data_IF_176743270468
#
_entry.id   IF_176743270468
#
_cell.length_a   1.000
_cell.length_b   1.000
_cell.length_c   1.000
_cell.angle_alpha   90.00
_cell.angle_beta   90.00
_cell.angle_gamma   90.00
#
_symmetry.space_group_name_H-M   'P 1'
#
loop_
_entity.id
_entity.type
_entity.pdbx_description
1 polymer ?
#
# COMPACT_ATOMS: atom_id res chain seq x y z
N UNK A 1 8.16 35.90 4.23
CA UNK A 1 9.55 34.92 3.82
C UNK A 1 9.22 33.11 3.78
N UNK A 2 7.82 32.62 3.99
CA UNK A 2 7.42 31.99 4.32
C UNK A 2 6.77 31.57 2.81
N UNK A 3 7.08 32.08 1.99
CA UNK A 3 5.71 31.70 0.26
C UNK A 3 6.58 31.56 -0.69
N UNK A 4 7.80 30.93 -0.67
CA UNK A 4 8.95 30.34 -2.00
C UNK A 4 9.52 29.04 -2.17
N UNK A 5 9.26 28.35 -0.73
CA UNK A 5 9.98 26.97 -0.61
C UNK A 5 9.43 25.93 -1.10
N UNK A 6 9.74 25.30 -2.19
CA UNK A 6 8.74 24.28 -2.86
C UNK A 6 8.34 23.13 -2.03
N UNK A 7 7.29 22.67 -2.24
CA UNK A 7 6.67 21.75 -1.24
C UNK A 7 6.43 20.56 -2.31
N UNK A 8 6.87 19.52 -1.57
CA UNK A 8 6.75 17.91 -2.25
C UNK A 8 5.99 16.91 -1.63
N UNK A 9 5.27 15.70 -1.94
CA UNK A 9 4.67 14.95 -1.39
C UNK A 9 5.69 14.35 -0.41
N UNK A 10 5.16 13.73 0.60
CA UNK A 10 6.30 13.15 1.16
C UNK A 10 7.37 11.49 1.22
N UNK A 11 6.84 11.01 0.24
CA UNK A 11 7.24 10.14 -0.22
C UNK A 11 8.34 10.60 -1.30
N UNK A 12 8.61 11.58 -1.74
CA UNK A 12 10.09 12.47 -2.47
C UNK A 12 10.84 13.22 -1.71
N UNK A 13 10.80 13.20 -0.56
CA UNK A 13 11.87 13.45 0.67
C UNK A 13 12.69 12.12 0.78
N UNK A 14 11.93 10.97 0.37
CA UNK A 14 13.10 9.86 0.53
C UNK A 14 14.03 9.87 -0.41
N UNK A 15 13.43 10.33 -1.53
CA UNK A 15 14.28 10.11 -2.64
C UNK A 15 15.41 11.50 -2.94
N UNK A 16 15.01 12.84 -2.62
CA UNK A 16 15.54 13.68 -2.53
C UNK A 16 17.07 13.11 -1.41
N UNK A 17 16.58 12.70 -0.49
CA UNK A 17 17.77 11.84 0.52
C UNK A 17 18.68 11.07 0.17
N UNK A 18 18.03 10.32 -0.75
CA UNK A 18 18.59 9.06 -1.48
C UNK A 18 19.36 10.17 -2.23
N UNK A 19 18.80 10.99 -3.43
CA UNK A 19 19.70 11.56 -3.99
C UNK A 19 21.42 12.30 -3.91
N UNK A 20 20.75 13.49 -2.07
CA UNK A 20 22.00 14.05 -1.56
C UNK A 20 22.99 13.09 -1.08
N UNK A 21 22.30 12.28 -0.60
CA UNK A 21 23.87 10.87 0.12
C UNK A 21 24.66 10.37 -0.76
N UNK A 22 24.07 10.09 -2.06
CA UNK A 22 24.63 9.42 -3.11
C UNK A 22 25.83 10.58 -4.51
N UNK A 23 25.43 11.91 -3.90
CA UNK A 23 26.24 12.81 -4.43
C UNK A 23 27.19 13.19 -3.31
N UNK A 24 26.90 13.47 -2.03
CA UNK A 24 27.88 13.61 -1.39
C UNK A 24 28.53 12.10 -1.23
N UNK A 25 28.15 11.07 -1.04
CA UNK A 25 29.44 9.85 -1.19
C UNK A 25 29.98 9.69 -2.12
N UNK A 26 29.86 9.85 -3.24
CA UNK A 26 30.55 10.02 -4.29
C UNK A 26 31.66 11.23 -4.11
N UNK A 27 31.58 12.29 -3.67
CA UNK A 27 31.89 13.37 -3.77
C UNK A 27 33.29 12.92 -2.76
N UNK A 28 32.59 12.77 -1.56
CA UNK A 28 33.71 12.15 -0.29
C UNK A 28 34.62 10.96 -1.23
N UNK A 29 34.04 9.94 -1.60
CA UNK A 29 35.07 8.94 -2.31
C UNK A 29 35.99 9.63 -3.38
N UNK A 30 35.05 10.82 -4.59
CA UNK A 30 36.68 10.81 -5.17
C UNK A 30 37.71 11.58 -4.56
N UNK A 31 37.49 12.29 -3.21
CA UNK A 31 38.85 12.57 -2.86
C UNK A 31 39.33 11.76 -1.98
N UNK A 32 38.73 10.72 -1.22
CA UNK A 32 39.75 9.66 -0.73
C UNK A 32 40.25 8.60 -1.48
N UNK A 33 39.45 8.14 -2.82
CA UNK A 33 40.33 7.53 -3.91
C UNK A 33 41.69 7.52 -4.30
N UNK A 34 41.53 9.53 -4.34
CA UNK A 34 42.69 9.59 -4.92
C UNK A 34 44.15 9.78 -4.06
N UNK A 35 43.87 9.88 -2.29
CA UNK A 35 44.68 9.39 -1.70
C UNK A 35 45.24 8.18 -1.55
N UNK A 36 44.25 7.31 -1.44
CA UNK A 36 44.48 5.56 -1.12
C UNK A 36 44.94 5.37 -2.46
N UNK A 37 44.75 5.43 -3.37
CA UNK A 37 45.19 4.30 -5.14
C UNK A 37 46.71 5.24 -4.55
N UNK A 38 47.10 6.18 -4.73
CA UNK A 38 48.71 6.60 -4.41
C UNK A 38 49.49 6.09 -3.80
N UNK A 39 48.73 5.55 -2.39
CA UNK A 39 49.80 5.12 -1.29
C UNK A 39 49.37 3.21 -0.84
N UNK A 40 48.36 2.91 -1.43
CA UNK A 40 47.83 1.70 -1.09
C UNK A 40 48.10 0.21 -1.51
N UNK A 41 49.62 0.26 -2.31
CA UNK A 41 50.39 -0.99 -2.72
C UNK A 41 51.16 -1.08 -2.31
N UNK A 42 51.70 -0.19 -1.15
CA UNK A 42 52.61 -1.11 -0.16
C UNK A 42 52.61 -1.69 1.36
N UNK A 43 51.20 -1.72 1.33
CA UNK A 43 50.09 -2.68 2.55
C UNK A 43 48.60 -2.71 2.70
N UNK A 44 48.49 -4.24 1.99
CA UNK A 44 46.98 -4.68 2.15
C UNK A 44 46.20 -4.25 3.24
N UNK A 45 46.54 -3.67 4.25
CA UNK A 45 46.24 -3.27 5.22
C UNK A 45 44.95 -2.16 5.63
N UNK A 46 45.56 -1.26 4.49
CA UNK A 46 44.20 -0.23 4.31
C UNK A 46 42.93 -0.15 4.07
N UNK A 47 42.89 -1.78 3.28
CA UNK A 47 41.79 -2.33 2.52
C UNK A 47 40.70 -2.90 4.26
N UNK A 48 41.30 -3.17 4.81
CA UNK A 48 40.80 -3.86 6.26
C UNK A 48 40.53 -2.81 6.78
N UNK A 49 41.37 -1.44 7.06
CA UNK A 49 40.71 -0.41 7.63
C UNK A 49 39.98 0.85 6.75
N UNK A 50 39.72 0.62 5.81
CA UNK A 50 38.38 0.94 4.92
C UNK A 50 36.91 0.24 4.96
N UNK A 51 36.95 -0.94 4.99
CA UNK A 51 35.91 -1.79 5.06
C UNK A 51 35.76 -1.79 6.74
N UNK A 52 36.16 -1.61 8.01
CA UNK A 52 36.14 -1.17 9.33
C UNK A 52 35.30 -0.22 9.48
N UNK A 53 35.83 1.04 8.78
CA UNK A 53 35.15 2.06 9.00
C UNK A 53 34.12 2.44 8.33
N UNK A 54 33.71 1.54 7.01
CA UNK A 54 32.65 1.38 6.27
C UNK A 54 31.34 0.79 6.96
N UNK A 55 32.07 -0.31 8.07
CA UNK A 55 30.83 -0.86 8.66
C UNK A 55 30.43 -0.30 9.71
N UNK A 56 32.02 0.40 11.02
CA UNK A 56 31.04 1.32 11.96
C UNK A 56 30.44 2.45 11.58
N UNK A 57 30.34 3.25 10.40
CA UNK A 57 29.32 4.26 9.78
C UNK A 57 28.01 3.65 9.72
N UNK A 58 28.14 2.83 8.82
CA UNK A 58 26.46 2.20 8.29
C UNK A 58 26.05 1.85 9.59
N UNK A 59 26.72 0.86 9.96
CA UNK A 59 26.13 0.08 11.49
C UNK A 59 25.52 0.48 12.62
N UNK A 60 26.30 1.46 12.68
CA UNK A 60 26.07 2.69 14.08
C UNK A 60 25.48 4.06 13.58
N UNK A 61 25.49 4.34 12.45
CA UNK A 61 25.45 6.02 12.08
C UNK A 61 23.78 5.82 11.81
N UNK A 62 24.50 5.51 10.12
CA UNK A 62 23.51 5.79 8.48
C UNK A 62 22.59 4.73 8.65
N UNK A 63 23.04 3.55 9.06
CA UNK A 63 21.12 2.20 8.85
C UNK A 63 20.51 2.92 10.29
N UNK A 64 20.57 3.69 11.04
CA UNK A 64 19.63 4.02 12.06
C UNK A 64 19.44 5.47 11.84
N UNK A 65 19.97 5.98 11.09
CA UNK A 65 19.45 7.57 10.29
C UNK A 65 18.62 7.24 9.28
N UNK A 66 18.76 6.14 8.19
CA UNK A 66 17.81 6.09 7.50
C UNK A 66 16.68 5.27 7.91
N UNK A 67 16.58 4.47 8.62
CA UNK A 67 15.34 4.20 9.22
C UNK A 67 14.50 5.33 10.05
N UNK A 68 15.24 5.79 10.86
CA UNK A 68 14.41 6.79 11.52
C UNK A 68 13.93 7.59 10.91
N UNK A 69 14.33 8.39 9.92
CA UNK A 69 13.60 9.06 8.57
C UNK A 69 13.09 8.51 7.79
N UNK A 70 12.89 7.51 7.62
CA UNK A 70 11.71 6.71 6.99
C UNK A 70 10.43 6.90 8.04
N UNK A 71 10.48 6.26 8.92
CA UNK A 71 9.19 6.13 10.17
C UNK A 71 9.32 7.49 9.93
N UNK A 72 9.93 8.57 10.24
CA UNK A 72 9.25 10.13 10.49
C UNK A 72 8.47 10.49 9.26
N UNK A 73 8.74 10.28 7.93
CA UNK A 73 8.10 10.77 6.35
C UNK A 73 7.10 9.71 6.23
N UNK A 74 7.12 8.52 6.94
CA UNK A 74 5.77 7.87 6.96
C UNK A 74 4.67 8.13 7.46
N UNK A 75 5.07 8.85 8.45
CA UNK A 75 3.82 9.30 9.86
C UNK A 75 3.89 10.66 8.88
N UNK A 76 4.20 11.81 8.12
CA UNK A 76 3.65 12.90 7.75
C UNK A 76 2.21 12.98 7.17
N UNK A 77 1.24 13.57 8.14
CA UNK A 77 -0.56 13.67 7.67
C UNK A 77 -0.27 14.67 6.05
N UNK A 78 0.34 15.24 6.03
CA UNK A 78 0.66 16.54 5.10
C UNK A 78 0.69 16.20 3.83
N UNK A 79 -0.69 16.74 3.13
CA UNK A 79 -0.21 16.18 1.65
C UNK A 79 0.86 16.56 0.80
N UNK A 80 1.79 18.31 1.53
CA UNK A 80 2.74 18.20 0.47
C UNK A 80 3.78 19.39 2.09
N UNK A 81 4.58 18.82 1.59
CA UNK A 81 5.75 19.41 2.82
C UNK A 81 6.83 20.23 2.15
N UNK A 82 7.50 21.17 2.86
CA UNK A 82 8.93 21.43 2.39
C UNK A 82 10.02 20.34 2.21
N UNK A 83 10.70 20.44 1.29
CA UNK A 83 11.13 19.60 0.28
C UNK A 83 12.70 19.15 1.55
N UNK A 84 13.05 20.48 1.96
CA UNK A 84 13.96 20.35 3.02
C UNK A 84 13.70 19.47 4.70
N UNK A 85 12.67 18.78 4.52
CA UNK A 85 12.10 18.50 5.71
C UNK A 85 12.54 16.81 5.46
N UNK A 86 13.29 16.41 4.74
CA UNK A 86 13.92 15.23 4.24
C UNK A 86 14.89 14.55 5.21
N UNK A 87 15.28 15.45 6.21
CA UNK A 87 15.95 15.53 7.99
C UNK A 87 15.63 15.73 8.61
N UNK A 88 15.62 15.43 9.71
CA UNK A 88 15.14 16.55 11.20
C UNK A 88 16.43 17.39 11.42
N UNK A 89 16.36 18.46 12.20
CA UNK A 89 17.24 19.29 12.75
C UNK A 89 18.11 18.90 13.45
N UNK A 90 17.92 17.39 14.12
CA UNK A 90 19.08 16.79 14.83
C UNK A 90 19.93 16.33 13.70
N UNK A 91 19.76 15.89 12.52
CA UNK A 91 20.55 15.08 11.75
C UNK A 91 20.90 16.25 11.12
N UNK A 92 20.59 17.37 10.57
CA UNK A 92 21.08 18.71 10.49
C UNK A 92 22.55 19.16 11.23
N UNK A 93 22.30 19.22 12.38
CA UNK A 93 23.61 19.84 13.24
C UNK A 93 24.56 18.94 13.24
N UNK A 94 24.03 17.15 13.29
CA UNK A 94 26.00 15.95 13.56
C UNK A 94 25.84 16.44 11.42
N UNK A 95 25.23 16.48 10.77
CA UNK A 95 26.21 16.63 9.69
C UNK A 95 26.84 18.26 9.20
N UNK A 96 26.26 18.73 9.96
CA UNK A 96 27.37 20.21 9.76
C UNK A 96 28.19 19.95 10.69
N UNK A 97 28.68 19.65 12.11
CA UNK A 97 29.31 19.16 12.65
C UNK A 97 30.89 18.45 11.92
N UNK A 98 30.05 17.37 10.87
CA UNK A 98 30.91 16.31 10.91
C UNK A 98 31.20 16.70 9.28
N UNK A 99 30.81 17.80 8.75
CA UNK A 99 31.54 18.32 7.38
C UNK A 99 32.98 19.35 7.49
N UNK A 100 32.03 20.10 9.06
CA UNK A 100 33.08 21.08 9.27
C UNK A 100 34.59 20.11 9.91
N UNK A 101 34.13 19.58 10.35
CA UNK A 101 35.08 18.41 11.45
C UNK A 101 36.11 18.15 9.98
N UNK A 102 35.11 17.11 9.42
CA UNK A 102 36.14 17.00 8.18
C UNK A 102 37.13 17.47 7.59
N UNK A 103 36.02 18.98 7.18
CA UNK A 103 37.37 19.83 6.54
C UNK A 103 38.73 20.47 7.39
N UNK A 104 38.12 20.44 8.88
CA UNK A 104 39.28 20.72 10.20
C UNK A 104 40.44 20.32 9.96
N UNK A 105 40.53 19.11 9.82
CA UNK A 105 41.14 17.70 9.92
C UNK A 105 42.24 18.00 8.66
N UNK A 106 41.55 17.92 7.66
CA UNK A 106 42.32 18.32 6.46
C UNK A 106 43.12 19.09 6.24
N UNK A 107 42.38 20.52 6.58
CA UNK A 107 43.36 21.66 6.70
C UNK A 107 44.56 22.20 7.59
N UNK A 108 44.13 21.56 8.82
CA UNK A 108 44.65 21.26 9.68
C UNK A 108 46.19 20.26 9.56
N UNK A 109 46.33 19.43 8.65
CA UNK A 109 46.75 18.59 8.44
C UNK A 109 47.53 17.08 9.42
N UNK A 110 46.70 17.26 10.29
CA UNK A 110 46.92 16.65 11.27
C UNK A 110 46.95 14.91 11.18
N UNK A 111 46.34 14.40 10.06
CA UNK A 111 46.71 12.85 9.01
C UNK A 111 47.49 13.10 8.45
N UNK A 112 48.29 11.77 8.33
CA UNK A 112 48.70 11.93 6.89
C UNK A 112 48.15 11.44 5.65
N UNK A 113 48.25 11.94 4.53
CA UNK A 113 47.45 11.47 3.07
C UNK A 113 46.09 10.28 3.02
N UNK A 114 47.17 8.73 3.59
CA UNK A 114 46.55 7.57 3.39
C UNK A 114 45.53 7.43 4.94
N UNK A 115 45.66 8.00 5.64
CA UNK A 115 44.82 8.05 6.83
C UNK A 115 43.25 8.66 5.99
N UNK A 116 43.65 9.99 5.42
CA UNK A 116 42.65 10.43 5.21
C UNK A 116 42.05 9.49 3.87
N UNK A 117 42.63 9.03 3.21
CA UNK A 117 42.27 8.31 1.95
C UNK A 117 41.28 6.93 2.42
N UNK A 118 41.51 6.61 3.66
CA UNK A 118 40.96 5.10 3.96
C UNK A 118 39.95 5.71 4.91
N UNK A 119 39.82 7.00 5.76
CA UNK A 119 38.78 7.02 6.07
C UNK A 119 37.54 7.67 5.27
N UNK A 120 37.85 8.35 4.41
CA UNK A 120 37.39 9.38 3.35
C UNK A 120 36.54 7.67 2.41
N UNK A 121 37.48 6.98 1.72
CA UNK A 121 36.72 6.13 1.28
C UNK A 121 35.82 5.40 2.11
N UNK A 122 36.27 4.92 3.52
CA UNK A 122 35.05 4.73 4.06
C UNK A 122 33.58 5.15 4.24
N UNK A 123 33.72 6.15 5.11
CA UNK A 123 32.54 7.17 4.84
C UNK A 123 32.11 7.43 3.42
N UNK A 124 32.80 7.45 2.60
CA UNK A 124 32.08 7.47 1.33
C UNK A 124 31.54 6.52 1.04
N UNK A 125 31.51 5.29 0.91
CA UNK A 125 31.11 4.18 0.27
C UNK A 125 29.97 3.83 1.17
N UNK A 126 30.00 3.99 2.63
CA UNK A 126 28.47 4.29 3.20
C UNK A 126 27.83 4.92 3.27
N UNK A 127 28.37 6.36 3.40
CA UNK A 127 27.22 7.13 2.39
C UNK A 127 26.17 6.90 1.29
N UNK A 128 26.65 6.54 -0.04
CA UNK A 128 26.45 5.81 -1.13
C UNK A 128 25.54 4.27 -0.95
N UNK A 129 26.16 3.46 0.31
CA UNK A 129 24.73 2.63 0.99
C UNK A 129 23.72 2.83 1.89
N UNK A 130 23.93 4.18 2.46
CA UNK A 130 22.34 4.85 2.98
C UNK A 130 21.70 5.45 2.06
N UNK A 131 22.19 6.13 0.34
CA UNK A 131 21.50 6.67 -1.02
C UNK A 131 20.91 5.30 -1.28
N UNK A 132 20.95 4.58 -1.21
CA UNK A 132 20.76 3.05 -1.72
C UNK A 132 19.62 2.80 -0.92
N UNK A 133 19.88 2.89 0.37
CA UNK A 133 18.69 2.60 0.94
C UNK A 133 17.51 3.32 1.33
N UNK A 134 17.68 4.74 1.08
CA UNK A 134 16.67 5.41 0.86
C UNK A 134 15.91 5.63 -0.16
N UNK A 135 16.73 5.46 -1.51
CA UNK A 135 16.04 4.97 -2.85
C UNK A 135 15.00 3.67 -2.48
N UNK A 136 15.66 2.69 -1.86
CA UNK A 136 15.16 1.27 -1.81
C UNK A 136 13.32 1.58 -1.57
N UNK A 137 13.71 2.36 0.13
CA UNK A 137 12.42 2.94 0.43
C UNK A 137 11.40 3.74 -0.25
N UNK A 138 12.25 5.15 -1.31
CA UNK A 138 11.39 5.34 -1.84
C UNK A 138 10.26 4.45 -3.16
N UNK A 139 11.34 3.29 -3.49
CA UNK A 139 10.53 2.10 -4.90
C UNK A 139 9.27 1.35 -4.56
N UNK A 140 9.57 1.13 -2.87
CA UNK A 140 8.75 0.51 -2.17
C UNK A 140 7.72 0.89 -1.47
N UNK A 141 7.66 2.34 -1.08
CA UNK A 141 6.60 3.14 -0.88
C UNK A 141 5.74 3.36 -2.18
N UNK A 142 6.23 3.71 -3.07
CA UNK A 142 5.84 3.99 -4.22
C UNK A 142 4.88 2.70 -4.95
N UNK A 143 5.49 1.53 -4.93
CA UNK A 143 4.92 0.16 -5.48
C UNK A 143 3.79 -0.05 -4.79
N UNK A 144 3.94 0.11 -3.57
CA UNK A 144 2.56 -0.31 -3.05
C UNK A 144 1.57 0.46 -2.46
N UNK A 145 1.86 1.93 -2.81
CA UNK A 145 1.03 3.02 -2.93
C UNK A 145 0.17 2.71 -4.31
N UNK A 146 0.91 2.69 -5.19
CA UNK A 146 0.14 1.95 -6.53
C UNK A 146 -0.31 0.68 -6.91
N UNK A 147 -0.21 -0.13 -6.08
CA UNK A 147 -0.80 -1.41 -6.13
C UNK A 147 -2.44 -1.07 -5.04
N UNK A 148 -2.36 -0.24 -4.05
CA UNK A 148 -3.63 0.02 -3.64
C UNK A 148 -4.62 0.51 -4.23
N UNK A 149 -3.93 1.42 -5.16
CA UNK A 149 -4.73 2.51 -5.94
C UNK A 149 -5.28 1.44 -7.09
N UNK A 150 -4.99 0.12 -7.40
CA UNK A 150 -5.09 -0.14 -8.60
C UNK A 150 -6.39 -1.34 -7.73
N UNK A 151 -5.74 -1.71 -6.16
CA UNK A 151 -6.62 -2.58 -5.62
C UNK A 151 -8.24 -1.69 -5.90
N UNK A 152 -8.00 -0.57 -5.05
CA UNK A 152 -9.32 -0.04 -4.28
C UNK A 152 -10.25 0.13 -5.91
N UNK A 153 -9.64 0.41 -6.98
CA UNK A 153 -9.90 0.52 -8.29
C UNK A 153 -10.90 -0.86 -8.57
N UNK A 154 -10.74 -1.72 -8.55
CA UNK A 154 -10.83 -2.87 -9.42
C UNK A 154 -12.01 -3.35 -8.25
N UNK A 155 -12.51 -3.04 -6.79
CA UNK A 155 -13.56 -3.65 -6.04
C UNK A 155 -14.41 -2.03 -6.33
N UNK A 156 -13.97 -0.97 -6.26
CA UNK A 156 -15.02 0.28 -7.06
C UNK A 156 -16.14 -0.19 -8.73
N UNK A 157 -14.87 -0.59 -9.06
CA UNK A 157 -15.45 -1.03 -10.56
C UNK A 157 -17.08 -2.68 -10.28
N UNK A 158 -15.93 -3.40 -9.29
CA UNK A 158 -17.40 -4.56 -9.18
C UNK A 158 -18.45 -3.86 -8.52
N UNK A 159 -18.35 -3.02 -7.74
CA UNK A 159 -19.50 -2.31 -6.81
C UNK A 159 -20.21 -1.57 -7.61
N UNK A 160 -19.55 -1.20 -8.75
CA UNK A 160 -20.35 -0.73 -9.98
C UNK A 160 -21.02 -1.20 -11.23
N UNK A 161 -20.24 -2.48 -11.52
CA UNK A 161 -21.50 -3.54 -11.66
C UNK A 161 -22.39 -3.94 -11.41
N UNK A 162 -22.37 -4.18 -9.86
CA UNK A 162 -23.18 -4.52 -9.38
C UNK A 162 -24.80 -3.46 -8.91
N UNK A 163 -24.23 -1.90 -9.03
CA UNK A 163 -24.88 -1.27 -8.81
C UNK A 163 -25.67 -1.10 -10.08
N UNK A 164 -25.84 -1.34 -11.67
CA UNK A 164 -26.03 -1.40 -12.46
C UNK A 164 -27.07 -3.08 -12.57
N UNK A 165 -26.66 -4.08 -12.22
CA UNK A 165 -27.67 -5.00 -12.27
C UNK A 165 -28.51 -4.53 -11.33
N UNK A 166 -28.55 -3.88 -9.98
CA UNK A 166 -29.26 -3.41 -9.08
C UNK A 166 -30.58 -2.53 -9.46
N UNK A 167 -29.67 -1.75 -10.65
CA UNK A 167 -30.69 -0.35 -11.05
C UNK A 167 -31.56 -1.60 -12.11
N UNK A 168 -30.97 -2.07 -12.97
CA UNK A 168 -31.74 -3.03 -14.20
C UNK A 168 -32.69 -4.12 -13.28
N UNK A 169 -32.37 -4.66 -12.28
CA UNK A 169 -33.19 -5.85 -11.17
C UNK A 169 -35.07 -4.71 -11.20
N UNK A 170 -34.28 -3.53 -10.32
CA UNK A 170 -35.41 -2.77 -9.96
C UNK A 170 -36.10 -1.89 -10.89
N UNK A 171 -35.42 -2.16 -12.04
CA UNK A 171 -36.54 -1.23 -13.00
C UNK A 171 -37.28 -2.34 -13.89
N UNK A 172 -36.52 -3.75 -13.78
CA UNK A 172 -37.50 -4.80 -14.14
C UNK A 172 -38.67 -5.36 -13.51
N UNK A 173 -38.40 -5.18 -11.81
CA UNK A 173 -39.54 -5.47 -11.00
C UNK A 173 -40.49 -4.67 -11.31
N UNK A 174 -40.19 -3.27 -11.37
CA UNK A 174 -41.31 -1.90 -11.44
C UNK A 174 -41.80 -1.91 -12.47
N UNK A 175 -41.96 -2.37 -13.82
CA UNK A 175 -42.05 -2.53 -14.90
C UNK A 175 -42.87 -3.97 -15.49
N UNK A 176 -42.42 -5.02 -15.25
CA UNK A 176 -43.31 -6.53 -15.36
C UNK A 176 -44.45 -6.38 -14.27
N UNK A 177 -43.89 -6.40 -13.24
CA UNK A 177 -45.78 -6.23 -12.39
C UNK A 177 -46.28 -5.22 -12.63
N UNK A 178 -46.02 -4.05 -13.21
CA UNK A 178 -47.14 -2.97 -13.87
C UNK A 178 -47.88 -3.59 -14.96
N UNK A 179 -46.79 -4.17 -15.70
CA UNK A 179 -47.39 -4.70 -17.07
C UNK A 179 -48.37 -6.13 -17.44
N UNK A 180 -47.86 -6.97 -16.14
CA UNK A 180 -48.96 -8.02 -16.04
C UNK A 180 -50.33 -7.26 -14.83
N UNK A 181 -50.30 -6.41 -14.40
CA UNK A 181 -51.28 -5.60 -13.31
C UNK A 181 -51.12 -6.29 -12.26
N UNK A 182 -50.04 -6.81 -11.87
CA UNK A 182 -49.56 -7.30 -10.39
C UNK A 182 -50.01 -6.65 -9.02
N UNK A 183 -50.78 -6.96 -7.79
CA UNK A 183 -50.77 -5.48 -6.84
C UNK A 183 -50.71 -6.19 -5.88
N UNK A 184 -49.92 -7.83 -5.71
CA UNK A 184 -49.58 -8.66 -4.87
C UNK A 184 -47.96 -8.50 -3.93
N UNK A 185 -47.80 -9.49 -3.10
CA UNK A 185 -46.11 -9.34 -2.86
C UNK A 185 -45.72 -10.25 -3.52
N UNK A 186 -44.22 -10.33 -4.22
CA UNK A 186 -43.54 -10.97 -4.55
C UNK A 186 -42.00 -10.91 -4.73
N UNK A 187 -41.24 -12.40 -4.57
CA UNK A 187 -39.74 -12.05 -3.97
C UNK A 187 -38.91 -11.45 -5.02
N UNK A 188 -39.52 -10.74 -6.11
CA UNK A 188 -38.86 -10.32 -7.42
C UNK A 188 -38.39 -8.68 -6.62
N UNK A 189 -39.64 -8.80 -5.86
CA UNK A 189 -38.69 -7.06 -5.12
C UNK A 189 -37.83 -7.22 -4.35
N UNK A 190 -37.45 -8.64 -4.03
CA UNK A 190 -35.97 -8.12 -3.47
C UNK A 190 -34.47 -8.20 -4.06
N UNK A 191 -34.56 -8.64 -5.76
CA UNK A 191 -33.52 -8.56 -6.54
C UNK A 191 -32.49 -7.63 -6.43
N UNK A 192 -33.49 -6.13 -6.13
CA UNK A 192 -33.07 -4.79 -6.29
C UNK A 192 -32.15 -4.62 -4.99
N UNK A 193 -32.64 -4.90 -4.06
CA UNK A 193 -32.17 -4.41 -2.79
C UNK A 193 -31.29 -5.25 -2.35
N UNK A 194 -31.09 -6.39 -2.77
CA UNK A 194 -29.66 -7.65 -2.24
C UNK A 194 -28.82 -6.93 -3.61
N UNK A 195 -28.70 -6.91 -4.64
CA UNK A 195 -27.59 -6.68 -5.44
C UNK A 195 -27.01 -4.64 -5.25
N UNK A 196 -28.35 -4.08 -4.66
CA UNK A 196 -27.67 -3.14 -3.81
C UNK A 196 -26.98 -2.60 -2.86
N UNK A 197 -27.61 -3.69 -1.74
CA UNK A 197 -26.89 -3.52 -0.38
C UNK A 197 -25.71 -4.76 -0.27
N UNK A 198 -26.04 -5.88 -0.89
CA UNK A 198 -24.75 -6.76 -0.52
C UNK A 198 -23.95 -7.16 -1.93
N UNK A 199 -24.26 -6.57 -2.82
CA UNK A 199 -23.34 -5.90 -3.69
C UNK A 199 -22.54 -4.56 -4.13
N UNK A 200 -23.07 -3.38 -4.04
CA UNK A 200 -22.84 -2.12 -4.53
C UNK A 200 -22.15 -1.81 -3.10
N UNK A 201 -22.93 -1.75 -2.09
CA UNK A 201 -22.55 -1.19 -0.90
C UNK A 201 -21.30 -2.30 0.03
N UNK A 202 -21.50 -3.48 -0.09
CA UNK A 202 -20.13 -4.04 0.52
C UNK A 202 -18.93 -4.31 -0.58
N UNK A 203 -19.05 -4.31 -1.56
CA UNK A 203 -18.01 -3.92 -1.93
C UNK A 203 -17.58 -2.28 -2.31
N UNK A 204 -18.07 -1.10 -2.20
CA UNK A 204 -17.51 0.57 -1.35
C UNK A 204 -16.96 -0.13 -0.02
N UNK A 205 -17.20 -0.53 0.67
CA UNK A 205 -16.63 -0.77 1.91
C UNK A 205 -15.79 -1.73 1.69
N UNK A 206 -15.67 -2.76 0.99
CA UNK A 206 -14.59 -3.47 0.85
C UNK A 206 -13.23 -3.12 0.15
N UNK A 207 -13.74 -1.87 -0.40
CA UNK A 207 -12.54 -1.13 -1.60
C UNK A 207 -11.60 -0.05 0.00
N UNK A 208 -12.86 0.53 1.12
CA UNK A 208 -12.34 1.43 2.12
C UNK A 208 -11.53 0.38 2.95
N UNK A 209 -12.16 -0.77 3.01
CA UNK A 209 -11.11 -1.54 4.04
C UNK A 209 -9.53 -2.01 3.19
N UNK A 210 -9.64 -1.97 2.20
CA UNK A 210 -8.03 -2.68 1.25
C UNK A 210 -7.42 -1.60 0.78
N UNK A 211 -7.72 -0.38 1.57
CA UNK A 211 -6.98 1.10 1.51
C UNK A 211 -6.39 0.96 3.00
N UNK A 212 -7.08 0.26 4.12
CA UNK A 212 -7.03 0.84 4.96
C UNK A 212 -6.39 -0.36 5.90
N UNK A 213 -6.13 -1.58 5.07
CA UNK A 213 -5.59 -2.61 5.80
C UNK A 213 -5.23 -3.88 4.93
N UNK A 214 -4.33 -4.91 5.16
CA UNK A 214 -3.48 -5.41 4.46
C UNK A 214 -4.64 -6.80 4.02
N UNK A 215 -6.00 -6.57 4.11
CA UNK A 215 -6.67 -7.44 3.64
C UNK A 215 -6.70 -8.42 2.45
N UNK A 216 -6.44 -7.90 1.58
CA UNK A 216 -6.76 -8.45 0.27
C UNK A 216 -5.32 -9.47 -0.06
N UNK A 217 -4.61 -9.45 0.80
CA UNK A 217 -3.43 -10.35 0.95
C UNK A 217 -3.64 -11.69 2.02
N UNK A 218 -4.57 -11.78 2.74
CA UNK A 218 -5.05 -12.57 3.29
C UNK A 218 -5.88 -14.16 2.46
N UNK A 219 -5.59 -15.01 2.50
CA UNK A 219 -5.17 -16.37 1.55
C UNK A 219 -7.41 -16.76 2.02
N UNK A 220 -7.76 -15.67 3.06
CA UNK A 220 -9.45 -16.31 2.80
C UNK A 220 -10.00 -15.16 2.42
N UNK A 221 -9.59 -14.11 1.85
CA UNK A 221 -10.35 -12.78 1.42
C UNK A 221 -10.42 -13.36 0.03
N UNK A 222 -9.50 -14.31 -0.45
CA UNK A 222 -9.58 -14.62 -1.84
C UNK A 222 -10.83 -16.16 -2.14
N UNK A 223 -11.09 -16.26 -1.00
CA UNK A 223 -11.99 -17.36 -0.87
C UNK A 223 -13.51 -16.73 -0.67
N UNK A 224 -13.53 -15.92 0.35
CA UNK A 224 -14.58 -15.04 0.26
C UNK A 224 -15.04 -14.70 -1.42
N UNK A 225 -14.07 -13.88 -1.61
CA UNK A 225 -14.23 -13.14 -3.42
C UNK A 225 -14.95 -14.36 -4.29
N UNK A 226 -14.63 -15.40 -4.14
CA UNK A 226 -15.04 -16.74 -5.18
C UNK A 226 -16.52 -17.16 -4.60
N UNK A 227 -16.54 -17.30 -3.63
CA UNK A 227 -17.78 -17.82 -2.89
C UNK A 227 -18.77 -16.70 -3.01
N UNK A 228 -18.35 -15.09 -2.72
CA UNK A 228 -19.48 -14.35 -2.82
C UNK A 228 -20.34 -13.69 -4.05
N UNK A 229 -19.54 -13.80 -4.84
CA UNK A 229 -19.68 -13.81 -6.16
C UNK A 229 -20.22 -14.66 -7.03
N UNK A 230 -20.46 -15.76 -6.47
CA UNK A 230 -20.97 -17.36 -6.97
C UNK A 230 -22.19 -16.84 -6.46
N UNK A 231 -22.37 -17.16 -4.91
CA UNK A 231 -23.56 -16.87 -4.22
C UNK A 231 -24.62 -16.02 -4.28
N UNK A 232 -23.84 -14.38 -4.58
CA UNK A 232 -25.11 -13.49 -4.57
C UNK A 232 -25.97 -13.51 -6.08
N UNK A 233 -25.14 -13.54 -7.45
CA UNK A 233 -26.09 -13.79 -8.33
C UNK A 233 -27.04 -15.10 -8.42
N UNK A 234 -26.57 -15.86 -7.50
CA UNK A 234 -27.31 -17.40 -7.83
C UNK A 234 -28.14 -17.32 -6.51
N UNK A 235 -28.43 -16.86 -5.39
CA UNK A 235 -29.45 -16.53 -4.85
C UNK A 235 -30.38 -14.87 -5.05
N UNK A 236 -30.00 -14.30 -6.35
CA UNK A 236 -30.74 -13.29 -7.22
C UNK A 236 -31.68 -14.27 -7.91
N UNK A 237 -30.98 -14.70 -8.78
CA UNK A 237 -31.54 -16.04 -9.99
C UNK A 237 -32.49 -16.28 -9.30
N UNK A 238 -32.15 -17.16 -8.16
CA UNK A 238 -33.27 -18.07 -7.63
C UNK A 238 -34.33 -16.95 -6.97
N UNK A 239 -34.59 -15.57 -6.56
CA UNK A 239 -35.68 -14.78 -6.36
C UNK A 239 -36.38 -14.42 -7.35
N UNK A 240 -35.69 -14.13 -8.59
CA UNK A 240 -36.20 -13.71 -9.94
C UNK A 240 -37.12 -15.95 -10.36
N UNK A 241 -36.74 -16.62 -10.51
CA UNK A 241 -37.23 -18.17 -10.33
C UNK A 241 -38.98 -17.93 -9.84
N UNK A 242 -38.60 -17.90 -8.32
CA UNK A 242 -39.71 -18.17 -7.57
C UNK A 242 -40.94 -16.57 -7.83
N UNK A 243 -39.96 -15.03 -8.53
CA UNK A 243 -40.70 -13.62 -7.97
C UNK A 243 -41.63 -13.93 -9.41
N UNK A 244 -41.02 -14.64 -10.89
CA UNK A 244 -41.76 -14.52 -12.37
C UNK A 244 -42.59 -15.42 -11.95
N UNK A 245 -42.31 -16.76 -11.57
CA UNK A 245 -43.84 -17.24 -11.28
C UNK A 245 -45.08 -17.18 -10.33
N UNK A 246 -44.88 -16.38 -9.39
CA UNK A 246 -45.45 -15.57 -8.52
C UNK A 246 -46.30 -14.82 -9.56
N UNK A 247 -45.77 -13.95 -10.02
CA UNK A 247 -46.26 -12.57 -11.03
C UNK A 247 -47.24 -13.48 -11.86
N UNK A 248 -46.40 -14.24 -12.64
CA UNK A 248 -47.24 -14.98 -13.92
C UNK A 248 -48.51 -15.59 -13.30
N UNK A 249 -48.67 -15.92 -11.87
CA UNK A 249 -50.07 -16.92 -11.48
C UNK A 249 -49.52 -18.46 -11.49
N UNK A 250 -48.78 -18.79 -12.03
CA UNK A 250 -47.99 -20.19 -12.59
C UNK A 250 -48.44 -21.17 -11.65
N UNK A 251 -49.27 -21.70 -10.98
CA UNK A 251 -49.22 -22.75 -10.48
C UNK A 251 -48.56 -23.96 -10.14
N UNK A 252 -47.49 -23.68 -9.18
CA UNK A 252 -46.14 -24.97 -9.56
C UNK A 252 -46.97 -26.02 -8.31
N UNK A 253 -46.49 -27.22 -8.50
CA UNK A 253 -46.75 -28.50 -7.55
C UNK A 253 -46.13 -28.34 -6.08
N UNK A 254 -46.38 -29.32 -5.23
CA UNK A 254 -45.86 -28.88 -3.91
C UNK A 254 -44.59 -29.55 -4.28
N UNK A 255 -44.11 -30.11 -5.04
CA UNK A 255 -42.65 -30.64 -4.72
C UNK A 255 -41.99 -29.67 -5.67
N UNK A 256 -42.50 -28.93 -6.64
CA UNK A 256 -41.57 -28.45 -7.55
C UNK A 256 -41.29 -26.81 -6.87
N UNK A 257 -42.43 -25.95 -5.84
CA UNK A 257 -42.30 -24.91 -4.87
C UNK A 257 -41.14 -25.61 -4.14
N UNK A 258 -41.39 -26.85 -3.30
CA UNK A 258 -39.94 -27.17 -2.48
C UNK A 258 -38.82 -27.11 -2.86
N UNK A 259 -38.87 -27.66 -3.92
CA UNK A 259 -37.24 -27.37 -4.56
C UNK A 259 -36.64 -26.57 -4.93
N UNK A 260 -37.85 -25.27 -5.23
CA UNK A 260 -37.00 -23.93 -5.42
C UNK A 260 -36.99 -23.47 -4.35
N UNK A 261 -37.36 -23.64 -3.43
CA UNK A 261 -37.31 -23.07 -2.02
C UNK A 261 -36.02 -23.60 -1.61
N UNK A 262 -35.46 -25.08 -1.73
CA UNK A 262 -34.51 -25.70 -1.24
C UNK A 262 -33.00 -25.27 -2.01
N UNK A 263 -33.16 -25.31 -3.19
CA UNK A 263 -31.92 -24.45 -4.03
C UNK A 263 -31.67 -22.90 -3.47
N UNK A 264 -32.97 -21.93 -3.28
CA UNK A 264 -32.16 -21.17 -2.85
C UNK A 264 -32.28 -20.36 -1.27
N UNK A 265 -32.34 -22.16 -0.52
CA UNK A 265 -31.69 -22.24 0.81
C UNK A 265 -29.84 -22.25 0.60
N UNK A 266 -29.50 -23.65 -0.69
CA UNK A 266 -28.28 -23.52 -0.73
C UNK A 266 -27.67 -22.21 -0.75
N UNK A 267 -28.26 -21.25 -2.06
CA UNK A 267 -27.38 -19.88 -2.21
C UNK A 267 -27.03 -19.18 -1.05
N UNK A 268 -28.41 -19.08 0.19
CA UNK A 268 -28.12 -18.51 1.81
C UNK A 268 -27.53 -19.07 1.92
N UNK A 269 -26.83 -20.57 2.08
CA UNK A 269 -25.80 -21.25 2.58
C UNK A 269 -24.50 -20.80 2.27
N UNK A 270 -24.11 -20.34 0.79
CA UNK A 270 -23.23 -20.38 0.69
C UNK A 270 -22.86 -18.74 0.63
N UNK A 271 -23.84 -18.03 0.82
CA UNK A 271 -23.64 -16.15 1.03
C UNK A 271 -23.45 -16.60 2.91
N UNK A 272 -23.72 -17.20 3.57
CA UNK A 272 -23.60 -17.15 4.97
C UNK A 272 -21.95 -17.55 5.47
N UNK A 273 -21.63 -18.64 4.53
CA UNK A 273 -20.45 -19.25 4.61
C UNK A 273 -19.16 -18.12 4.34
N UNK A 274 -19.66 -17.74 2.68
CA UNK A 274 -18.70 -16.37 2.37
C UNK A 274 -18.08 -15.17 2.89
N UNK A 275 -19.73 -14.49 4.18
CA UNK A 275 -19.54 -13.51 4.94
C UNK A 275 -18.98 -14.08 6.24
N UNK A 276 -19.00 -15.34 6.70
CA UNK A 276 -18.24 -15.62 7.84
C UNK A 276 -16.71 -15.63 7.20
N UNK A 277 -16.00 -15.94 6.16
CA UNK A 277 -14.99 -16.17 5.81
C UNK A 277 -14.51 -14.79 5.77
N UNK A 278 -15.21 -13.58 5.08
CA UNK A 278 -14.80 -12.51 5.49
C UNK A 278 -14.58 -11.72 6.63
N UNK A 279 -15.21 -12.31 7.83
CA UNK A 279 -14.95 -11.53 9.08
C UNK A 279 -13.82 -12.52 9.62
N UNK A 280 -13.11 -13.90 8.84
CA UNK A 280 -11.99 -14.25 9.61
C UNK A 280 -11.36 -13.83 9.10
N UNK A 281 -10.85 -13.34 7.81
CA UNK A 281 -10.13 -12.14 6.90
C UNK A 281 -9.83 -11.21 7.49
N UNK A 282 -10.83 -10.38 8.23
CA UNK A 282 -10.91 -8.73 8.50
C UNK A 282 -9.96 -9.24 10.31
N UNK A 283 -10.07 -10.49 11.13
CA UNK A 283 -9.54 -10.79 12.17
C UNK A 283 -8.64 -11.08 12.15
N UNK A 284 -8.10 -11.58 10.87
CA UNK A 284 -6.56 -11.73 10.86
C UNK A 284 -6.13 -10.26 10.24
N UNK A 285 -6.84 -9.79 9.63
CA UNK A 285 -5.78 -8.13 8.94
C UNK A 285 -5.16 -7.24 9.94
N UNK A 286 -4.04 -6.64 9.23
CA UNK A 286 -3.51 -5.43 10.32
C UNK A 286 -4.23 -4.18 9.54
N UNK A 287 -4.53 -3.14 10.22
CA UNK A 287 -4.26 -2.08 9.91
C UNK A 287 -2.68 -1.62 9.14
N UNK A 288 -2.96 -0.94 8.60
CA UNK A 288 -1.28 -0.73 7.65
C UNK A 288 -0.92 0.91 8.27
N UNK A 289 0.46 0.88 8.56
CA UNK A 289 0.71 2.13 9.42
C UNK A 289 0.29 3.75 7.99
N UNK A 290 0.32 3.05 7.10
CA UNK A 290 -0.05 4.32 6.15
C UNK A 290 -1.41 4.58 5.47
N UNK A 291 -2.21 4.08 6.46
CA UNK A 291 -3.90 3.72 5.84
C UNK A 291 -5.33 4.23 6.70
N UNK A 292 -4.73 4.44 7.63
CA UNK A 292 -5.20 5.66 8.90
C UNK A 292 -4.67 6.79 8.13
N UNK A 293 -4.61 7.74 7.26
CA UNK A 293 -5.01 9.23 6.86
C UNK A 293 -5.48 9.27 5.39
#
# INVERSE_FOLDING_TARGET
MKKFLPHVAPKYLLLIAGIVWMVAGGNILKIGFANFISNWHEHLIYVFEVLFVFLAFIGLIFYRLVKKHHLRISQIEEKKVPFYQFFDGKSYLIMICMITGGLLIRNAHILPAIAIGVLYCGIGLSLECAGVLFLKKFVSTTKNNYERGLIMKKYINISFIYAIAAIACGVFYREFTKFLSFSGKTTLAFTHLHFFVLGTIMFLLIAILSCITNLTEQKQFSRFMLLYNIGLPFMVTMFFVRGITQVLGTELSKGASAAISGVSGIAHIIMTVAIVILFLSLKKSQVVSNAIK
#
